data_IF_967205003420
#
_entry.id   IF_967205003420
#
_cell.length_a   1.000
_cell.length_b   1.000
_cell.length_c   1.000
_cell.angle_alpha   90.00
_cell.angle_beta   90.00
_cell.angle_gamma   90.00
#
_symmetry.space_group_name_H-M   'P 1'
#
loop_
_entity.id
_entity.type
_entity.pdbx_description
1 polymer ?
#
# COMPACT_ATOMS: atom_id res chain seq x y z
N UNK A 1 -22.20 -22.78 0.09
CA UNK A 1 -21.01 -22.66 -0.78
C UNK A 1 -19.46 -23.12 -0.28
N UNK A 2 -18.88 -24.03 -0.40
CA UNK A 2 -17.76 -24.54 0.36
C UNK A 2 -16.49 -23.26 -0.42
N UNK A 3 -15.33 -22.88 0.35
CA UNK A 3 -14.20 -21.89 0.50
C UNK A 3 -13.27 -21.90 1.34
N UNK A 4 -11.93 -21.81 0.39
CA UNK A 4 -11.02 -22.34 1.43
C UNK A 4 -10.71 -21.30 2.39
N UNK A 5 -10.34 -21.08 3.58
CA UNK A 5 -10.15 -20.66 4.75
C UNK A 5 -8.49 -20.49 5.04
N UNK A 6 -7.75 -19.47 5.56
CA UNK A 6 -6.12 -19.51 5.85
C UNK A 6 -6.52 -18.57 6.48
N UNK A 7 -5.23 -18.43 7.82
CA UNK A 7 -5.06 -17.29 8.73
C UNK A 7 -4.21 -16.29 7.70
N UNK A 8 -4.39 -15.14 7.86
CA UNK A 8 -3.38 -14.42 7.43
C UNK A 8 -2.31 -13.75 8.46
N UNK A 9 -0.79 -13.42 8.29
CA UNK A 9 -0.41 -12.13 9.40
C UNK A 9 1.23 -12.63 9.05
N UNK A 10 1.93 -11.58 9.26
CA UNK A 10 3.45 -11.96 9.41
C UNK A 10 4.29 -11.15 10.62
N UNK A 11 5.07 -11.41 11.44
CA UNK A 11 5.58 -10.85 12.59
C UNK A 11 4.64 -9.85 13.42
N UNK A 12 4.37 -8.31 13.17
CA UNK A 12 3.49 -7.61 14.27
C UNK A 12 2.28 -7.50 13.76
N UNK A 13 1.35 -8.67 13.08
CA UNK A 13 0.29 -8.76 12.47
C UNK A 13 -0.39 -10.23 12.76
N UNK A 14 0.66 -10.91 13.38
CA UNK A 14 -0.24 -12.04 13.61
C UNK A 14 -0.90 -11.44 15.38
N UNK A 15 -2.05 -12.59 15.61
CA UNK A 15 -2.95 -12.59 16.75
C UNK A 15 -3.50 -13.90 16.52
N UNK A 16 -3.34 -15.01 17.68
CA UNK A 16 -3.98 -16.38 17.67
C UNK A 16 -5.58 -16.21 18.10
N UNK A 17 -5.84 -15.02 18.49
CA UNK A 17 -7.33 -15.19 18.94
C UNK A 17 -8.09 -13.85 17.79
N UNK A 18 -7.50 -13.35 17.13
CA UNK A 18 -8.55 -12.73 16.17
C UNK A 18 -7.49 -12.74 14.91
N UNK A 19 -7.29 -13.44 13.84
CA UNK A 19 -6.12 -13.50 13.21
C UNK A 19 -6.66 -12.65 11.86
N UNK A 20 -6.35 -11.97 10.65
CA UNK A 20 -6.54 -11.83 9.66
C UNK A 20 -6.74 -12.92 9.14
N UNK A 21 -8.09 -13.01 7.67
CA UNK A 21 -8.39 -13.79 7.11
C UNK A 21 -8.08 -13.75 5.83
N UNK A 22 -7.97 -14.77 5.37
CA UNK A 22 -8.36 -15.38 3.68
C UNK A 22 -9.04 -15.96 3.49
N UNK A 23 -10.15 -15.91 2.37
CA UNK A 23 -11.13 -16.82 1.91
C UNK A 23 -10.65 -16.83 0.41
N UNK A 24 -10.63 -17.91 -0.05
CA UNK A 24 -10.61 -18.18 -1.61
C UNK A 24 -11.51 -18.92 -1.68
N UNK A 25 -12.30 -18.10 -2.28
CA UNK A 25 -13.95 -18.36 -2.87
C UNK A 25 -14.29 -19.77 -4.11
N UNK A 26 -12.81 -19.62 -5.08
CA UNK A 26 -12.96 -20.64 -5.68
C UNK A 26 -11.84 -21.82 -5.28
N UNK A 27 -12.36 -22.19 -4.29
CA UNK A 27 -11.16 -23.72 -3.80
C UNK A 27 -11.59 -24.55 -4.22
N UNK A 28 -12.98 -25.12 -3.97
CA UNK A 28 -13.46 -25.99 -4.76
C UNK A 28 -14.17 -25.56 -5.90
N UNK A 29 -14.75 -24.97 -6.24
CA UNK A 29 -15.99 -24.35 -7.69
C UNK A 29 -14.50 -23.51 -8.43
N UNK A 30 -13.96 -23.50 -9.38
CA UNK A 30 -13.10 -23.13 -9.76
C UNK A 30 -13.58 -21.84 -10.68
N UNK A 31 -15.36 -21.25 -10.38
CA UNK A 31 -16.13 -20.30 -10.86
C UNK A 31 -16.25 -19.46 -10.05
N UNK A 32 -16.04 -19.69 -8.85
CA UNK A 32 -16.69 -18.91 -7.90
C UNK A 32 -16.19 -18.24 -7.57
N UNK A 33 -16.62 -16.85 -7.97
CA UNK A 33 -15.89 -15.12 -8.01
C UNK A 33 -17.71 -14.78 -7.04
N UNK A 34 -16.81 -13.18 -6.71
CA UNK A 34 -17.66 -12.14 -6.06
C UNK A 34 -17.19 -11.08 -6.81
N UNK A 35 -18.07 -10.10 -7.85
CA UNK A 35 -17.74 -8.95 -8.26
C UNK A 35 -16.19 -9.00 -8.76
N UNK A 36 -15.55 -10.47 -9.62
CA UNK A 36 -15.12 -10.61 -10.45
C UNK A 36 -13.31 -10.83 -9.22
N UNK A 37 -13.47 -10.99 -7.67
CA UNK A 37 -12.72 -11.11 -6.31
C UNK A 37 -13.05 -12.95 -6.68
N UNK A 38 -11.61 -13.85 -6.19
CA UNK A 38 -11.45 -15.04 -5.75
C UNK A 38 -11.34 -15.24 -4.91
N UNK A 39 -10.58 -13.51 -4.19
CA UNK A 39 -10.21 -14.25 -2.98
C UNK A 39 -10.51 -13.10 -2.35
N UNK A 40 -10.91 -13.07 -0.81
CA UNK A 40 -11.24 -12.33 0.20
C UNK A 40 -10.28 -11.72 1.06
N UNK A 41 -9.73 -10.49 1.69
CA UNK A 41 -8.94 -10.45 2.69
C UNK A 41 -9.19 -9.67 3.73
N UNK A 42 -9.02 -10.30 5.01
CA UNK A 42 -10.11 -9.70 6.09
C UNK A 42 -8.95 -9.45 7.41
N UNK A 43 -8.21 -7.66 6.66
CA UNK A 43 -7.73 -8.01 7.96
C UNK A 43 -7.72 -7.18 9.16
N UNK A 44 -6.96 -7.99 10.33
CA UNK A 44 -7.66 -7.15 11.64
C UNK A 44 -7.83 -6.24 12.33
N UNK A 45 -6.51 -5.22 11.83
CA UNK A 45 -6.16 -3.92 12.12
C UNK A 45 -5.84 -4.22 13.46
N UNK A 46 -4.63 -5.17 13.45
CA UNK A 46 -4.51 -5.14 15.09
C UNK A 46 -3.17 -4.12 15.44
N UNK A 47 -2.42 -3.16 14.30
CA UNK A 47 -1.90 -2.13 14.80
C UNK A 47 -2.64 -0.78 14.69
N UNK A 48 -3.59 -0.69 14.24
CA UNK A 48 -4.94 0.34 14.16
C UNK A 48 -5.65 0.39 15.05
N UNK A 49 -6.39 1.06 16.05
CA UNK A 49 -7.60 0.58 16.71
C UNK A 49 -8.57 1.62 16.41
N UNK A 50 -7.86 2.53 15.38
CA UNK A 50 -9.24 2.70 15.32
C UNK A 50 -10.36 2.42 13.88
N UNK A 51 -9.61 1.21 13.18
CA UNK A 51 -10.13 0.65 12.17
C UNK A 51 -10.14 1.52 10.81
N UNK A 52 -9.56 2.63 10.87
CA UNK A 52 -10.04 3.41 9.91
C UNK A 52 -8.94 3.88 8.80
N UNK A 53 -7.59 3.74 9.66
CA UNK A 53 -6.43 3.84 8.53
C UNK A 53 -6.26 3.15 6.91
N UNK A 54 -6.73 1.75 6.91
CA UNK A 54 -6.70 1.42 5.51
C UNK A 54 -7.97 1.75 4.76
N UNK A 55 -9.15 1.88 5.20
CA UNK A 55 -10.29 2.85 4.42
C UNK A 55 -9.77 4.01 4.11
N UNK A 56 -9.13 4.74 4.85
CA UNK A 56 -9.05 5.85 4.64
C UNK A 56 -8.17 6.29 3.71
N UNK A 57 -6.94 5.97 3.67
CA UNK A 57 -5.49 5.99 3.43
C UNK A 57 -5.80 5.09 1.79
N UNK A 58 -6.16 3.93 1.77
CA UNK A 58 -6.49 3.10 0.35
C UNK A 58 -7.12 4.50 -0.19
N UNK A 59 -8.36 4.93 0.07
CA UNK A 59 -9.75 5.80 -0.21
C UNK A 59 -8.66 7.17 -0.94
N UNK A 60 -7.54 7.73 -0.37
CA UNK A 60 -7.00 8.96 -0.61
C UNK A 60 -6.17 8.67 -1.97
N UNK A 61 -5.24 7.19 -1.77
CA UNK A 61 -4.90 6.88 -3.16
C UNK A 61 -5.23 7.20 -4.14
N UNK A 62 -6.36 6.42 -4.27
CA UNK A 62 -7.63 6.09 -5.61
C UNK A 62 -7.59 7.54 -5.85
N UNK A 63 -8.30 8.51 -4.93
CA UNK A 63 -8.83 9.57 -5.44
C UNK A 63 -7.78 10.87 -6.10
N UNK A 64 -6.44 10.34 -5.70
CA UNK A 64 -4.94 10.91 -6.08
C UNK A 64 -4.52 10.46 -7.86
N UNK A 65 -5.57 9.34 -7.93
CA UNK A 65 -5.23 8.54 -8.89
C UNK A 65 -4.13 7.41 -9.07
N UNK A 66 -3.49 7.08 -7.80
CA UNK A 66 -2.67 6.04 -7.46
C UNK A 66 -2.98 4.73 -6.97
N UNK A 67 -2.67 3.92 -8.00
CA UNK A 67 -4.14 2.93 -7.83
C UNK A 67 -3.73 1.52 -6.36
N UNK A 68 -4.51 1.79 -6.17
CA UNK A 68 -4.62 1.00 -4.36
C UNK A 68 -5.76 0.23 -4.10
N UNK A 69 -5.54 -0.40 -3.60
CA UNK A 69 -7.41 -1.47 -3.38
C UNK A 69 -8.15 -1.22 -2.65
N UNK A 70 -9.38 -1.11 -3.10
CA UNK A 70 -10.33 -0.86 -2.21
C UNK A 70 -10.23 -1.48 -0.77
N UNK A 71 -10.77 -0.71 -0.20
CA UNK A 71 -11.36 -1.38 1.68
C UNK A 71 -12.85 -0.89 1.72
N UNK A 72 -13.01 -1.50 2.60
CA UNK A 72 -14.46 -1.47 3.49
C UNK A 72 -14.16 -2.41 4.76
N UNK A 73 -15.68 -2.49 5.49
CA UNK A 73 -15.31 -3.02 6.47
C UNK A 73 -16.47 -4.30 6.27
N UNK A 74 -16.56 -5.47 7.35
CA UNK A 74 -16.84 -6.19 7.59
C UNK A 74 -16.73 -6.94 8.75
N UNK A 75 -18.49 -7.41 9.51
CA UNK A 75 -18.02 -7.93 10.81
C UNK A 75 -17.95 -9.41 10.58
N UNK A 76 -16.82 -10.32 11.41
CA UNK A 76 -16.99 -11.53 10.80
C UNK A 76 -17.52 -12.71 12.57
N UNK A 77 -17.81 -13.67 12.03
CA UNK A 77 -18.48 -14.51 13.07
C UNK A 77 -17.72 -15.86 12.57
N UNK A 78 -17.02 -16.64 13.34
CA UNK A 78 -17.01 -17.98 12.90
C UNK A 78 -17.40 -19.09 13.80
N UNK A 79 -18.30 -19.96 13.81
CA UNK A 79 -18.96 -20.97 14.51
C UNK A 79 -19.79 -19.73 15.72
N UNK A 80 -20.40 -19.19 15.35
CA UNK A 80 -21.45 -18.50 16.23
C UNK A 80 -20.74 -17.41 17.08
N UNK A 81 -18.96 -17.44 17.06
CA UNK A 81 -18.17 -16.44 18.14
C UNK A 81 -18.25 -15.08 16.93
N UNK A 82 -18.74 -13.84 17.74
CA UNK A 82 -18.13 -13.02 17.05
C UNK A 82 -16.70 -12.91 17.16
N UNK A 83 -15.75 -12.62 16.00
CA UNK A 83 -14.58 -12.04 16.11
C UNK A 83 -14.82 -10.32 15.38
N UNK A 84 -15.36 -9.57 15.29
CA UNK A 84 -15.66 -8.36 15.53
C UNK A 84 -15.43 -7.87 13.97
N UNK A 85 -15.30 -6.41 14.00
CA UNK A 85 -15.22 -5.61 13.02
C UNK A 85 -13.72 -5.84 12.27
N UNK A 86 -13.90 -5.90 10.57
CA UNK A 86 -12.28 -6.32 9.97
C UNK A 86 -12.69 -5.60 8.71
N UNK A 87 -11.00 -4.98 8.42
CA UNK A 87 -11.07 -4.19 7.32
C UNK A 87 -10.88 -5.28 6.17
N UNK A 88 -12.39 -5.62 5.36
CA UNK A 88 -12.10 -5.92 3.88
C UNK A 88 -11.81 -5.39 2.78
N UNK A 89 -10.03 -5.79 2.51
CA UNK A 89 -8.69 -5.24 1.50
C UNK A 89 -9.35 -5.87 0.42
N UNK A 90 -9.10 -5.28 -0.92
CA UNK A 90 -9.20 -6.06 -2.11
C UNK A 90 -7.78 -6.75 -2.49
N UNK A 91 -7.65 -7.85 -2.87
CA UNK A 91 -6.79 -8.69 -3.20
C UNK A 91 -5.37 -7.53 -4.49
N UNK A 92 -4.50 -7.55 -3.76
CA UNK A 92 -3.07 -7.33 -5.12
C UNK A 92 -2.80 -8.31 -6.01
N UNK A 93 -4.45 -7.80 -6.85
CA UNK A 93 -4.51 -8.98 -8.19
C UNK A 93 -5.10 -8.53 -9.62
N UNK A 94 -4.87 -9.17 -10.25
CA UNK A 94 -5.73 -8.91 -11.69
C UNK A 94 -6.94 -7.79 -11.95
N UNK A 95 -8.01 -8.04 -10.83
CA UNK A 95 -9.01 -7.22 -11.23
C UNK A 95 -8.75 -5.69 -10.57
N UNK A 96 -7.66 -5.49 -9.67
CA UNK A 96 -7.09 -4.10 -9.33
C UNK A 96 -6.47 -3.53 -10.55
N UNK A 97 -5.42 -4.62 -10.55
CA UNK A 97 -4.65 -3.69 -11.72
C UNK A 97 -5.15 -3.27 -13.63
N UNK A 98 -6.09 -4.03 -13.81
CA UNK A 98 -7.65 -3.65 -14.49
C UNK A 98 -7.86 -2.43 -14.37
N UNK A 99 -8.58 -2.41 -13.40
CA UNK A 99 -9.22 -1.01 -12.82
C UNK A 99 -8.02 0.14 -12.68
N UNK A 100 -6.82 -0.40 -12.14
CA UNK A 100 -6.33 1.12 -11.79
C UNK A 100 -5.13 0.89 -13.19
N UNK A 101 -4.75 0.20 -13.95
CA UNK A 101 -3.94 0.36 -15.25
C UNK A 101 -4.40 0.49 -16.53
N UNK A 102 -5.75 -0.37 -16.59
CA UNK A 102 -6.58 -0.34 -17.99
C UNK A 102 -5.91 -2.17 -19.05
N UNK A 103 -4.70 -2.36 -17.89
CA UNK A 103 -3.78 -3.14 -18.38
C UNK A 103 -3.66 -4.49 -16.52
N UNK A 104 -3.71 -5.74 -17.14
CA UNK A 104 -3.46 -6.61 -15.68
C UNK A 104 -2.37 -7.91 -16.36
N UNK A 105 -1.62 -7.45 -17.27
CA UNK A 105 -0.55 -8.51 -17.81
C UNK A 105 0.76 -7.73 -17.71
N UNK A 106 0.68 -7.00 -17.27
CA UNK A 106 1.96 -6.88 -16.25
C UNK A 106 2.32 -7.79 -15.62
N UNK A 107 4.06 -6.99 -15.02
CA UNK A 107 4.69 -7.99 -13.75
C UNK A 107 4.24 -7.37 -12.55
N UNK A 108 3.43 -7.99 -11.52
CA UNK A 108 3.22 -7.44 -10.18
C UNK A 108 4.42 -8.46 -9.48
N UNK A 109 5.38 -7.52 -8.34
CA UNK A 109 6.13 -7.41 -7.71
C UNK A 109 5.56 -7.13 -5.77
N UNK A 110 5.49 -8.15 -5.42
CA UNK A 110 5.49 -7.19 -3.35
C UNK A 110 7.11 -7.40 -3.11
N UNK A 111 7.16 -6.37 -2.18
CA UNK A 111 8.22 -5.53 -1.65
C UNK A 111 7.97 -5.61 0.10
N UNK A 112 8.71 -6.75 0.24
CA UNK A 112 8.27 -6.57 1.95
C UNK A 112 10.34 -6.40 2.65
N UNK A 113 10.34 -5.15 3.48
CA UNK A 113 11.54 -4.99 4.29
C UNK A 113 12.75 -5.34 2.86
N UNK A 114 12.66 -4.60 1.62
CA UNK A 114 13.17 -4.69 0.40
C UNK A 114 13.82 -3.30 0.17
N UNK A 115 14.45 -2.90 -0.81
CA UNK A 115 14.75 -1.78 -1.75
C UNK A 115 15.87 -2.45 -3.22
N UNK A 116 15.88 -1.33 -4.31
CA UNK A 116 16.69 -1.57 -5.62
C UNK A 116 18.42 -1.39 -4.57
N UNK A 117 18.73 -2.77 -4.20
CA UNK A 117 19.85 -2.89 -3.76
C UNK A 117 20.77 -3.97 -4.65
N UNK A 118 21.92 -3.59 -4.68
CA UNK A 118 22.66 -4.91 -5.76
C UNK A 118 22.46 -5.99 -4.93
N UNK A 119 22.10 -7.27 -5.67
CA UNK A 119 21.91 -8.60 -5.75
C UNK A 119 20.52 -8.80 -4.93
N UNK A 120 19.88 -7.54 -4.51
CA UNK A 120 18.39 -8.40 -3.98
C UNK A 120 17.25 -8.18 -5.25
N UNK A 121 17.46 -8.05 -6.28
CA UNK A 121 16.80 -7.70 -7.74
C UNK A 121 15.15 -9.29 -6.64
N UNK A 122 15.66 -10.48 -6.18
CA UNK A 122 15.19 -12.14 -5.71
C UNK A 122 13.82 -12.10 -4.93
N UNK A 123 14.41 -10.17 -3.99
CA UNK A 123 13.51 -10.47 -2.54
C UNK A 123 12.44 -9.85 -3.02
N UNK A 124 12.45 -9.22 -4.22
CA UNK A 124 11.07 -8.49 -4.62
C UNK A 124 10.10 -9.82 -5.23
N UNK A 125 8.97 -10.54 -4.51
CA UNK A 125 8.32 -11.34 -4.73
C UNK A 125 7.14 -11.10 -5.62
N UNK A 126 7.48 -12.17 -6.88
CA UNK A 126 6.71 -12.08 -7.79
C UNK A 126 4.91 -12.50 -7.57
N UNK A 127 4.39 -11.90 -7.62
CA UNK A 127 3.14 -12.49 -7.73
C UNK A 127 1.85 -12.55 -8.66
N UNK A 128 2.37 -11.78 -10.22
CA UNK A 128 2.09 -11.85 -11.51
C UNK A 128 2.80 -11.56 -12.57
N UNK A 129 2.15 -12.41 -13.73
CA UNK A 129 2.83 -12.03 -14.87
C UNK A 129 4.46 -12.52 -14.88
N UNK A 130 4.89 -11.97 -16.17
CA UNK A 130 6.22 -12.40 -16.92
C UNK A 130 7.57 -12.07 -16.47
N UNK A 131 8.58 -12.63 -15.81
CA UNK A 131 9.37 -12.19 -14.45
C UNK A 131 10.56 -11.67 -15.46
N UNK A 132 11.18 -12.69 -16.28
CA UNK A 132 12.45 -12.10 -17.48
C UNK A 132 12.93 -10.94 -17.34
N UNK A 133 11.76 -9.89 -18.36
CA UNK A 133 12.17 -8.73 -18.59
C UNK A 133 11.97 -8.01 -17.21
N UNK A 134 11.01 -7.73 -16.41
CA UNK A 134 10.73 -6.93 -15.53
C UNK A 134 11.51 -6.64 -14.52
N UNK A 135 12.44 -8.29 -13.99
CA UNK A 135 13.21 -8.12 -13.34
C UNK A 135 14.66 -7.75 -13.51
N UNK A 136 15.11 -7.76 -15.27
CA UNK A 136 16.01 -7.15 -15.54
C UNK A 136 15.97 -5.89 -15.57
N UNK A 137 14.87 -5.22 -15.48
CA UNK A 137 14.67 -3.60 -15.15
C UNK A 137 14.95 -3.51 -13.94
N UNK A 138 14.41 -4.13 -12.52
CA UNK A 138 14.85 -4.17 -11.59
C UNK A 138 16.38 -3.92 -11.17
N UNK A 139 16.86 -5.07 -12.10
CA UNK A 139 18.32 -4.71 -12.00
C UNK A 139 18.95 -3.53 -12.91
N UNK A 140 18.71 -3.09 -13.51
CA UNK A 140 19.15 -1.88 -14.29
C UNK A 140 18.75 -0.71 -13.79
N UNK A 141 17.51 -0.58 -12.80
CA UNK A 141 17.48 0.49 -12.31
C UNK A 141 18.09 0.62 -10.61
N UNK A 142 18.43 -0.46 -10.31
CA UNK A 142 19.70 -0.63 -9.30
C UNK A 142 20.80 -0.16 -9.61
N UNK A 143 21.24 -0.17 -10.77
CA UNK A 143 22.92 0.06 -11.40
C UNK A 143 22.49 1.64 -11.35
N UNK A 144 21.49 1.98 -12.26
CA UNK A 144 21.57 4.04 -11.92
C UNK A 144 21.27 4.08 -10.29
N UNK A 145 20.59 3.45 -9.28
CA UNK A 145 20.97 4.34 -8.09
C UNK A 145 21.84 3.95 -7.47
N UNK A 146 22.60 3.22 -8.12
CA UNK A 146 24.49 3.03 -7.39
C UNK A 146 25.39 4.26 -7.75
N UNK A 147 24.81 4.65 -8.99
CA UNK A 147 25.75 5.88 -9.74
C UNK A 147 25.59 6.78 -9.15
N UNK A 148 26.75 7.86 -8.00
CA UNK A 148 26.56 8.95 -7.47
C UNK A 148 26.47 9.82 -8.50
N UNK A 149 27.28 9.79 -9.85
CA UNK A 149 27.28 11.32 -10.55
C UNK A 149 26.57 11.19 -11.47
N UNK A 150 25.74 10.75 -11.79
CA UNK A 150 24.17 11.49 -12.79
C UNK A 150 23.93 12.50 -13.07
N UNK A 151 24.64 12.86 -14.61
CA UNK A 151 24.65 14.21 -14.70
C UNK A 151 22.61 14.65 -14.62
N UNK A 152 21.86 13.51 -14.83
CA UNK A 152 20.54 13.75 -14.76
C UNK A 152 19.89 12.81 -13.97
N UNK A 153 19.65 12.65 -13.01
CA UNK A 153 19.49 11.41 -12.10
C UNK A 153 17.54 11.22 -11.64
N UNK A 154 16.95 12.23 -12.05
CA UNK A 154 15.32 11.80 -12.70
C UNK A 154 15.37 11.79 -13.93
N UNK A 155 15.89 12.12 -15.02
CA UNK A 155 15.59 11.41 -16.15
C UNK A 155 16.32 10.15 -16.17
N UNK A 156 17.23 9.59 -15.32
CA UNK A 156 18.12 8.47 -15.72
C UNK A 156 17.07 7.60 -14.53
N UNK A 157 16.28 7.79 -13.86
CA UNK A 157 15.27 7.01 -12.78
C UNK A 157 14.19 6.91 -13.73
N UNK A 158 14.01 7.70 -14.26
CA UNK A 158 12.51 8.17 -15.06
C UNK A 158 12.28 6.93 -16.37
N UNK A 159 13.58 6.52 -16.84
CA UNK A 159 13.87 5.66 -17.96
C UNK A 159 12.88 4.11 -17.32
N UNK A 160 13.01 3.82 -16.03
CA UNK A 160 12.25 3.18 -15.57
C UNK A 160 10.97 3.11 -14.59
N UNK A 161 11.18 4.25 -13.93
CA UNK A 161 10.03 4.52 -13.15
C UNK A 161 8.92 5.47 -13.47
N UNK A 162 7.44 5.24 -13.44
CA UNK A 162 6.43 6.30 -14.33
C UNK A 162 6.58 7.46 -12.89
N UNK A 163 7.52 8.61 -13.18
CA UNK A 163 8.01 9.53 -12.31
C UNK A 163 6.38 10.46 -12.01
N UNK A 164 5.68 10.74 -12.78
CA UNK A 164 4.40 10.76 -12.56
C UNK A 164 3.40 10.42 -11.54
N UNK A 165 3.61 9.37 -11.55
CA UNK A 165 2.41 7.68 -10.41
C UNK A 165 3.53 7.82 -9.32
N UNK A 166 5.09 8.39 -9.19
CA UNK A 166 6.01 8.29 -8.37
C UNK A 166 5.97 9.19 -7.39
N UNK A 167 5.78 10.28 -8.00
CA UNK A 167 5.30 11.83 -7.19
C UNK A 167 3.89 11.74 -6.46
N UNK A 168 3.20 11.19 -7.26
CA UNK A 168 1.73 11.01 -6.45
C UNK A 168 1.64 10.24 -5.33
N UNK A 169 2.29 9.15 -5.41
CA UNK A 169 2.38 7.67 -4.60
C UNK A 169 3.23 8.31 -3.22
N UNK A 170 4.30 8.90 -3.47
CA UNK A 170 5.66 9.32 -2.44
C UNK A 170 4.77 10.74 -1.71
N UNK A 171 3.98 11.61 -2.54
CA UNK A 171 3.30 12.79 -1.68
C UNK A 171 2.28 12.25 -1.19
N UNK A 172 1.37 11.17 -1.36
CA UNK A 172 0.49 10.42 -0.44
C UNK A 172 1.07 10.04 0.51
N UNK A 173 1.76 9.15 0.14
CA UNK A 173 2.58 8.29 1.25
C UNK A 173 2.96 9.19 2.71
N UNK A 174 3.97 10.70 2.36
CA UNK A 174 3.99 11.45 3.34
C UNK A 174 2.99 12.11 3.81
N UNK A 175 1.99 12.46 3.23
CA UNK A 175 0.80 13.31 4.09
C UNK A 175 0.09 12.43 4.81
N UNK A 176 -0.27 11.20 4.71
CA UNK A 176 -0.98 9.94 5.49
C UNK A 176 -0.33 9.36 6.67
N UNK A 177 1.23 9.95 6.47
CA UNK A 177 1.90 9.62 7.78
C UNK A 177 2.40 8.07 7.51
N UNK A 178 2.41 7.49 6.56
CA UNK A 178 2.10 6.38 6.96
C UNK A 178 3.92 5.49 6.69
N UNK A 179 4.39 5.12 8.12
CA UNK A 179 5.71 4.85 8.92
C UNK A 179 6.27 3.31 7.97
N UNK A 180 5.45 3.06 8.16
CA UNK A 180 6.16 1.34 7.68
C UNK A 180 5.82 1.02 5.78
N UNK A 181 5.64 2.53 4.95
CA UNK A 181 5.43 1.94 3.71
C UNK A 181 6.95 2.13 3.16
N UNK A 182 7.02 2.24 1.53
CA UNK A 182 8.13 2.33 0.73
C UNK A 182 9.13 3.21 1.30
N UNK A 183 8.76 4.82 1.32
CA UNK A 183 9.59 5.40 1.52
C UNK A 183 9.76 6.02 2.60
N UNK A 184 9.23 5.57 3.42
CA UNK A 184 9.97 5.47 5.23
C UNK A 184 10.27 4.13 5.52
N UNK A 185 10.53 2.91 4.76
CA UNK A 185 10.39 2.06 5.52
C UNK A 185 11.17 1.16 4.69
N UNK A 186 10.98 1.27 3.14
CA UNK A 186 11.40 0.14 2.02
C UNK A 186 10.37 -1.66 2.61
N UNK A 187 9.20 -1.15 2.64
CA UNK A 187 8.19 -2.02 3.23
C UNK A 187 6.99 -1.79 2.62
N UNK A 188 5.77 -3.10 2.75
CA UNK A 188 5.11 -2.81 2.31
C UNK A 188 4.15 -2.13 1.57
N UNK A 189 4.86 -2.56 0.45
CA UNK A 189 4.39 -1.96 -1.16
C UNK A 189 4.35 -3.23 -2.47
N UNK A 190 3.68 -3.03 -3.33
CA UNK A 190 3.78 -3.03 -4.42
C UNK A 190 3.88 -2.47 -5.34
N UNK A 191 5.14 -3.16 -6.61
CA UNK A 191 5.32 -2.55 -8.09
C UNK A 191 4.81 -2.91 -8.77
N UNK A 192 3.95 -2.35 -9.97
CA UNK A 192 3.68 -2.98 -11.27
C UNK A 192 4.81 -2.78 -12.31
N UNK A 193 5.08 -3.38 -13.04
CA UNK A 193 5.70 -3.25 -13.95
C UNK A 193 4.71 -3.39 -15.02
N UNK A 194 4.21 -1.75 -16.18
CA UNK A 194 3.28 -1.98 -17.09
C UNK A 194 3.97 -2.69 -17.98
N UNK A 195 2.95 -3.28 -18.89
CA UNK A 195 3.70 -4.18 -20.45
C UNK A 195 3.66 -2.74 -20.97
N UNK A 196 3.07 -1.77 -21.43
CA UNK A 196 2.78 -0.86 -22.25
C UNK A 196 3.71 0.46 -22.18
N UNK A 197 4.03 0.88 -21.24
CA UNK A 197 5.48 1.60 -21.00
C UNK A 197 6.84 1.38 -20.83
N UNK A 198 6.99 -0.12 -19.50
CA UNK A 198 8.32 -0.62 -19.45
C UNK A 198 8.85 0.05 -18.23
N UNK A 199 7.44 0.42 -17.80
CA UNK A 199 7.99 1.31 -16.31
C UNK A 199 6.89 0.87 -15.11
N UNK A 200 8.07 0.79 -13.70
CA UNK A 200 7.28 0.60 -12.46
C UNK A 200 6.50 1.86 -11.83
N UNK A 201 5.17 1.30 -11.56
CA UNK A 201 4.74 1.65 -10.77
C UNK A 201 3.98 1.65 -9.51
N UNK A 202 4.56 2.14 -8.36
CA UNK A 202 4.15 2.14 -7.39
C UNK A 202 3.14 1.80 -6.62
N UNK A 203 2.81 1.23 -5.67
CA UNK A 203 1.53 0.41 -5.72
C UNK A 203 1.49 0.68 -3.45
N UNK A 204 0.70 0.50 -2.68
CA UNK A 204 0.57 1.08 -1.66
C UNK A 204 0.06 -0.52 -0.76
N UNK A 205 0.57 -1.23 0.09
CA UNK A 205 -0.10 -1.85 1.27
C UNK A 205 -0.12 -1.88 2.46
N UNK A 206 -0.38 -2.34 2.86
CA UNK A 206 -0.73 -2.59 5.00
C UNK A 206 -0.36 -1.45 5.32
N UNK A 207 -1.94 -0.64 4.89
CA UNK A 207 -1.86 0.64 5.68
C UNK A 207 -2.69 0.72 7.22
N UNK A 208 -2.67 -0.43 8.08
CA UNK A 208 -2.89 -0.70 9.28
C UNK A 208 -2.17 0.51 10.73
N UNK A 209 -0.95 1.13 10.02
CA UNK A 209 -0.25 2.14 10.69
C UNK A 209 -0.07 3.62 10.18
N UNK A 210 -1.15 3.89 8.71
CA UNK A 210 -1.28 5.34 8.48
C UNK A 210 -1.98 6.45 9.60
N UNK A 211 -1.76 7.52 9.22
CA UNK A 211 -2.05 8.47 10.01
C UNK A 211 -1.68 8.63 11.42
N UNK A 212 -0.07 8.36 11.54
CA UNK A 212 0.78 8.37 12.68
C UNK A 212 1.76 9.08 12.03
N UNK A 213 2.06 10.43 13.43
CA UNK A 213 3.05 11.28 13.72
C UNK A 213 4.32 10.86 13.69
N UNK A 214 4.72 9.94 13.74
CA UNK A 214 6.33 9.89 14.00
C UNK A 214 6.67 8.01 13.70
N UNK A 215 7.51 7.38 13.17
CA UNK A 215 7.96 6.14 12.97
C UNK A 215 8.29 5.55 14.35
N UNK A 216 7.84 4.03 14.31
CA UNK A 216 7.92 3.08 15.54
C UNK A 216 9.30 2.63 15.51
N UNK A 217 9.72 2.56 14.12
CA UNK A 217 11.04 1.62 14.41
C UNK A 217 12.93 3.00 14.73
N UNK A 218 12.36 4.23 14.16
CA UNK A 218 13.28 5.15 14.28
C UNK A 218 12.74 6.70 14.50
N UNK A 219 12.90 7.24 15.28
CA UNK A 219 12.42 8.76 15.45
C UNK A 219 13.41 9.63 15.57
N UNK A 220 13.52 10.10 14.14
CA UNK A 220 14.61 11.32 14.52
C UNK A 220 13.12 12.61 14.27
N UNK A 221 13.23 12.85 15.57
CA UNK A 221 11.72 14.45 15.77
C UNK A 221 12.66 14.89 14.83
N UNK A 222 13.45 15.54 14.03
CA UNK A 222 13.85 16.50 13.35
C UNK A 222 14.04 16.47 12.00
N UNK A 223 13.42 15.29 11.57
CA UNK A 223 13.13 15.27 10.45
C UNK A 223 12.26 15.19 10.03
N UNK A 224 11.86 16.02 8.69
CA UNK A 224 10.59 16.53 8.06
C UNK A 224 9.38 15.49 7.96
N UNK A 225 8.34 15.36 8.70
CA UNK A 225 7.50 14.29 8.58
C UNK A 225 6.85 13.90 7.28
N UNK A 226 6.45 14.97 6.28
CA UNK A 226 6.12 14.94 5.25
C UNK A 226 7.03 14.88 4.34
N UNK A 227 8.49 14.22 4.23
CA UNK A 227 9.13 13.86 2.83
C UNK A 227 8.92 12.71 2.96
N UNK A 228 9.93 11.63 3.94
CA UNK A 228 9.89 10.55 3.97
C UNK A 228 11.34 10.05 2.95
N UNK A 229 12.73 10.02 3.13
CA UNK A 229 13.54 9.58 2.02
C UNK A 229 14.22 8.30 2.09
N UNK A 230 13.62 7.37 3.16
CA UNK A 230 14.24 5.59 3.00
C UNK A 230 14.52 4.87 1.84
N UNK A 231 13.06 5.21 1.26
CA UNK A 231 13.25 4.31 -0.40
C UNK A 231 14.25 4.71 -1.02
N UNK A 232 15.10 4.30 -2.16
CA UNK A 232 16.18 4.09 -2.59
C UNK A 232 15.84 5.36 -3.90
N UNK A 233 14.64 5.07 -4.85
CA UNK A 233 14.14 5.27 -5.63
C UNK A 233 13.79 7.28 -4.76
N UNK A 234 13.20 7.57 -3.96
CA UNK A 234 12.39 9.00 -3.09
C UNK A 234 14.03 9.55 -2.70
N UNK A 235 14.93 8.90 -2.12
CA UNK A 235 15.52 9.47 -1.27
C UNK A 235 16.97 9.63 -2.92
N UNK A 236 17.57 9.60 -3.45
CA UNK A 236 18.05 9.63 -4.76
C UNK A 236 17.38 11.01 -5.67
N UNK A 237 15.98 10.95 -5.85
CA UNK A 237 15.05 12.14 -6.29
C UNK A 237 15.06 13.29 -5.38
N UNK A 238 15.15 13.20 -4.05
CA UNK A 238 14.89 13.93 -3.02
C UNK A 238 16.61 14.61 -3.13
N UNK A 239 17.98 14.49 -3.03
CA UNK A 239 19.09 15.09 -3.32
C UNK A 239 19.24 15.68 -4.11
N UNK A 240 18.19 15.78 -5.50
CA UNK A 240 18.11 17.39 -6.54
C UNK A 240 17.16 18.43 -6.22
N UNK A 241 17.89 19.40 -6.48
CA UNK A 241 16.93 20.65 -6.03
C UNK A 241 15.22 20.69 -6.67
N UNK A 242 15.34 20.41 -8.36
CA UNK A 242 14.52 20.34 -8.89
C UNK A 242 13.42 19.17 -8.78
N UNK A 243 13.65 18.76 -8.36
CA UNK A 243 13.09 16.88 -7.64
C UNK A 243 12.15 17.59 -6.34
N UNK A 244 12.97 17.89 -5.96
CA UNK A 244 12.48 18.35 -3.67
C UNK A 244 10.98 19.87 -4.29
N UNK A 245 11.50 20.15 -5.21
CA UNK A 245 10.48 21.26 -5.96
C UNK A 245 9.27 20.82 -6.49
N UNK A 246 9.44 20.03 -7.45
CA UNK A 246 8.81 19.01 -7.78
C UNK A 246 7.43 18.05 -7.07
N UNK A 247 8.43 17.51 -5.99
CA UNK A 247 7.87 17.01 -4.77
C UNK A 247 6.96 17.87 -3.93
N UNK A 248 7.26 18.84 -4.03
CA UNK A 248 6.63 19.96 -3.17
C UNK A 248 5.33 20.24 -3.64
N UNK A 249 5.69 20.49 -4.89
CA UNK A 249 4.39 21.39 -5.70
C UNK A 249 3.06 20.14 -5.87
N UNK A 250 4.04 18.92 -5.76
CA UNK A 250 2.67 17.79 -6.17
C UNK A 250 1.86 17.37 -4.75
N UNK A 251 2.58 17.55 -3.37
CA UNK A 251 2.23 17.43 -2.01
C UNK A 251 0.98 18.47 -1.84
N UNK A 252 1.67 20.07 -2.36
CA UNK A 252 0.47 20.84 -1.98
C UNK A 252 -0.59 20.84 -2.89
N UNK A 253 -0.59 20.27 -4.44
CA UNK A 253 -2.11 19.76 -5.39
C UNK A 253 -2.71 18.80 -5.00
N UNK A 254 -2.11 18.01 -4.46
CA UNK A 254 -2.68 16.59 -3.49
C UNK A 254 -3.89 17.02 -2.23
N UNK A 255 -2.93 18.08 -1.62
CA UNK A 255 -3.56 19.02 -0.32
C UNK A 255 -5.58 19.77 -0.72
N UNK A 256 -4.79 20.57 -1.81
CA UNK A 256 -6.12 21.27 -2.65
C UNK A 256 -7.00 20.35 -3.29
N UNK A 257 -6.93 19.32 -3.76
CA UNK A 257 -7.37 18.82 -4.48
C UNK A 257 -8.10 17.29 -3.70
N UNK A 258 -7.61 17.13 -3.01
CA UNK A 258 -8.49 15.76 -2.05
C UNK A 258 -7.87 15.75 -0.29
N UNK A 259 -7.59 16.46 0.34
CA UNK A 259 -7.47 16.64 1.86
C UNK A 259 -8.36 17.50 1.88
N UNK A 260 -9.77 17.21 2.34
CA UNK A 260 -10.77 17.73 2.84
C UNK A 260 -11.06 17.23 3.85
N UNK A 261 -10.43 18.19 5.16
CA UNK A 261 -10.84 17.75 6.82
C UNK A 261 -11.96 17.74 7.25
N UNK A 262 -12.82 18.40 6.77
CA UNK A 262 -14.37 18.50 7.45
C UNK A 262 -15.00 16.80 6.94
N UNK A 263 -14.72 16.96 5.51
CA UNK A 263 -15.18 15.70 4.85
C UNK A 263 -14.80 14.12 5.67
N UNK A 264 -13.42 14.33 5.68
CA UNK A 264 -12.07 13.46 6.79
C UNK A 264 -13.07 13.39 7.72
N UNK A 265 -13.08 14.41 9.05
CA UNK A 265 -13.39 13.89 10.19
C UNK A 265 -15.10 13.70 9.80
N UNK A 266 -16.05 14.36 9.00
CA UNK A 266 -17.24 13.80 9.29
C UNK A 266 -17.67 12.26 8.58
N UNK A 267 -16.55 11.44 8.24
CA UNK A 267 -16.05 10.44 7.79
C UNK A 267 -16.08 9.52 8.88
N UNK A 268 -15.20 10.01 9.84
CA UNK A 268 -14.55 9.35 11.35
C UNK A 268 -16.10 9.13 11.42
N UNK A 269 -16.49 10.24 12.10
CA UNK A 269 -17.43 10.22 13.01
C UNK A 269 -18.69 9.20 12.67
N UNK A 270 -18.70 9.48 11.45
CA UNK A 270 -19.93 8.28 10.68
C UNK A 270 -19.47 7.06 10.94
N UNK A 271 -18.49 6.62 10.69
CA UNK A 271 -17.85 5.31 10.44
C UNK A 271 -17.78 4.74 11.95
N UNK A 272 -17.26 5.79 13.01
CA UNK A 272 -16.92 5.38 14.59
C UNK A 272 -18.75 5.03 14.87
N UNK A 273 -20.08 5.27 13.94
CA UNK A 273 -21.39 5.47 14.59
C UNK A 273 -21.75 3.92 13.86
N UNK A 274 -21.33 3.73 12.69
CA UNK A 274 -21.68 2.39 11.94
C UNK A 274 -20.70 1.33 12.74
N UNK A 275 -19.64 1.25 13.02
CA UNK A 275 -18.43 0.39 13.05
C UNK A 275 -18.95 0.09 14.65
N UNK A 276 -19.30 0.69 15.66
CA UNK A 276 -19.83 0.89 16.94
C UNK A 276 -20.43 -0.83 17.75
N UNK A 277 -21.50 -0.78 16.77
CA UNK A 277 -22.56 -1.84 17.67
C UNK A 277 -22.05 -3.24 17.05
N UNK A 278 -20.63 -3.42 16.04
CA UNK A 278 -20.18 -4.64 15.54
C UNK A 278 -18.64 -5.00 16.12
N UNK A 279 -18.61 -4.17 16.97
CA UNK A 279 -17.54 -4.60 17.95
C UNK A 279 -17.49 -5.70 18.81
N UNK A 280 -16.44 -6.52 18.01
CA UNK A 280 -15.44 -7.31 19.61
C UNK A 280 -15.19 -6.74 21.14
N UNK A 281 -15.78 -7.52 22.41
CA UNK A 281 -15.21 -7.24 23.38
C UNK A 281 -13.79 -6.42 23.67
N UNK A 282 -12.93 -7.17 22.80
CA UNK A 282 -11.27 -6.92 22.69
C UNK A 282 -10.82 -5.04 21.75
N UNK A 283 -12.17 -4.72 20.72
CA UNK A 283 -12.08 -4.04 20.28
C UNK A 283 -12.51 -2.49 20.91
N UNK A 284 -13.95 -2.49 21.54
CA UNK A 284 -14.43 -1.95 22.46
C UNK A 284 -13.66 -1.25 23.58
N UNK A 285 -12.60 -1.87 24.23
CA UNK A 285 -11.73 -1.20 25.17
C UNK A 285 -10.74 -0.30 24.62
N UNK A 286 -10.30 -0.27 23.28
CA UNK A 286 -9.38 0.14 22.17
C UNK A 286 -9.78 1.14 21.10
N UNK A 287 -11.45 1.08 21.02
CA UNK A 287 -11.53 2.16 19.12
C UNK A 287 -12.17 3.56 20.16
N UNK A 288 -11.42 4.02 19.69
CA UNK A 288 -11.26 5.70 20.05
C UNK A 288 -10.05 6.59 18.89
#
# INVERSE_FOLDING_TARGET
SEVGLRKKGFFGSQNSRRPSLKIKLNHMDKQAELNGLTMLTFNNNQQDFTLMSQTMGYAIYNAAGSPAPRCGYARITVNGKNLGVYAHVESMKKPLLRRGFGDDRGTLYEGTVVDFFDGWEKSFEKKNGKDKLARDKIKKLTEVLEQENLPDVEKAIGKYVDLDSFYTFWAVEGLIGFWDGYVANANNFFVYFNPKTEKFHFMPWGLDCGFEKYSKISNDRRAPISVKTKGRVAYRLYQVESCRKRYARTLVKLMDEHWDEEKMIAKIDRSQIMLKPFLAPSQVRKFR
#
